data_IF_224974884436
#
_entry.id   IF_224974884436
#
_cell.length_a   1.000
_cell.length_b   1.000
_cell.length_c   1.000
_cell.angle_alpha   90.00
_cell.angle_beta   90.00
_cell.angle_gamma   90.00
#
_symmetry.space_group_name_H-M   'P 1'
#
loop_
_entity.id
_entity.type
_entity.pdbx_description
1 polymer ?
#
# COMPACT_ATOMS: atom_id res chain seq x y z
N UNK A 1 -6.03 17.68 16.62
CA UNK A 1 -4.42 17.14 16.93
C UNK A 1 -4.06 16.23 15.19
N UNK A 2 -3.01 17.07 14.81
CA UNK A 2 -2.81 16.45 13.43
C UNK A 2 -2.40 15.11 13.55
N UNK A 3 -2.66 13.93 13.08
CA UNK A 3 -1.94 12.70 13.33
C UNK A 3 -0.20 12.97 12.65
N UNK A 4 0.47 12.82 13.37
CA UNK A 4 1.74 12.47 13.53
C UNK A 4 1.55 11.19 12.48
N UNK A 5 2.50 11.77 10.76
CA UNK A 5 2.70 10.48 10.13
C UNK A 5 3.56 9.91 10.14
N UNK A 6 2.97 8.08 9.96
CA UNK A 6 3.53 7.04 10.48
C UNK A 6 3.79 6.40 9.42
N UNK A 7 4.82 5.57 9.03
CA UNK A 7 5.44 4.44 8.69
C UNK A 7 5.23 3.00 9.33
N UNK A 8 5.22 2.33 8.81
CA UNK A 8 5.11 0.80 9.40
C UNK A 8 5.52 -0.09 8.08
N UNK A 9 6.67 -1.13 8.46
CA UNK A 9 7.41 -1.64 7.33
C UNK A 9 7.41 -3.60 7.78
N UNK A 10 6.86 -4.12 7.20
CA UNK A 10 6.10 -5.04 7.55
C UNK A 10 6.90 -6.24 6.24
N UNK A 11 7.31 -7.41 6.90
CA UNK A 11 8.62 -7.87 6.59
C UNK A 11 8.32 -9.36 5.25
N UNK A 12 8.09 -9.83 4.59
CA UNK A 12 7.54 -11.02 3.83
C UNK A 12 8.12 -12.07 4.64
N UNK A 13 7.40 -13.25 4.98
CA UNK A 13 7.89 -14.53 4.88
C UNK A 13 7.94 -15.49 3.54
N UNK A 14 8.61 -16.69 3.43
CA UNK A 14 8.88 -16.93 2.36
C UNK A 14 7.83 -17.55 1.08
N UNK A 15 6.67 -17.91 1.85
CA UNK A 15 5.67 -17.62 1.27
C UNK A 15 5.02 -17.13 0.38
N UNK A 16 4.51 -15.57 1.31
CA UNK A 16 4.44 -14.27 0.26
C UNK A 16 5.43 -14.07 -0.56
N UNK A 17 7.07 -14.15 -0.41
CA UNK A 17 7.63 -14.07 -1.72
C UNK A 17 7.38 -14.90 -2.42
N UNK A 18 7.26 -15.97 -2.56
CA UNK A 18 6.78 -17.02 -3.91
C UNK A 18 5.37 -16.45 -4.42
N UNK A 19 4.73 -15.79 -4.22
CA UNK A 19 3.23 -15.41 -4.22
C UNK A 19 4.05 -14.20 -5.02
N UNK A 20 4.43 -13.64 -4.49
CA UNK A 20 5.39 -11.68 -5.35
C UNK A 20 6.07 -12.23 -6.59
N UNK A 21 7.09 -13.31 -6.53
CA UNK A 21 7.88 -13.65 -7.75
C UNK A 21 6.47 -14.05 -8.69
N UNK A 22 5.19 -15.06 -8.55
CA UNK A 22 4.55 -14.97 -9.42
C UNK A 22 3.75 -13.87 -9.69
N UNK A 23 3.46 -12.95 -9.31
CA UNK A 23 3.01 -11.50 -9.45
C UNK A 23 3.62 -10.48 -10.44
N UNK A 24 5.09 -10.87 -10.03
CA UNK A 24 5.98 -9.80 -10.35
C UNK A 24 5.96 -10.74 -12.24
N UNK A 25 6.21 -12.13 -12.32
CA UNK A 25 5.94 -12.79 -13.59
C UNK A 25 4.76 -12.18 -14.81
N UNK A 26 3.71 -12.33 -14.02
CA UNK A 26 2.64 -11.33 -14.77
C UNK A 26 2.62 -10.09 -15.00
N UNK A 27 2.92 -9.53 -14.05
CA UNK A 27 3.01 -7.63 -14.33
C UNK A 27 3.74 -7.12 -15.43
N UNK A 28 4.99 -7.91 -15.19
CA UNK A 28 6.12 -7.91 -16.77
C UNK A 28 5.64 -8.02 -17.58
N UNK A 29 4.93 -9.43 -17.76
CA UNK A 29 4.41 -10.20 -19.17
C UNK A 29 3.36 -9.03 -20.19
N UNK A 30 2.57 -8.46 -18.58
CA UNK A 30 1.12 -7.55 -18.95
C UNK A 30 1.48 -5.97 -19.82
N UNK A 31 0.37 -5.51 -20.34
CA UNK A 31 0.77 -4.17 -20.82
C UNK A 31 -0.12 -3.31 -19.83
N UNK A 32 0.18 -2.17 -18.90
CA UNK A 32 -0.78 -1.60 -18.42
C UNK A 32 -1.40 -0.57 -19.03
N UNK A 33 -2.58 -0.83 -18.74
CA UNK A 33 -4.01 0.34 -19.00
C UNK A 33 -3.57 1.48 -18.80
N UNK A 34 -3.55 2.90 -19.23
CA UNK A 34 -3.55 4.01 -19.11
C UNK A 34 -4.43 4.82 -17.42
N UNK A 35 -4.29 5.11 -16.59
CA UNK A 35 -5.85 5.70 -15.80
C UNK A 35 -5.72 6.90 -15.78
N UNK A 36 -4.68 7.96 -15.53
CA UNK A 36 -4.26 9.14 -15.64
C UNK A 36 -2.70 9.07 -16.29
N UNK A 37 -2.57 10.78 -16.80
CA UNK A 37 -1.06 10.61 -17.05
C UNK A 37 0.37 10.54 -16.27
N UNK A 38 1.05 9.52 -16.50
CA UNK A 38 1.96 8.47 -15.96
C UNK A 38 1.66 7.80 -14.82
N UNK A 39 -0.09 7.58 -14.30
CA UNK A 39 -0.54 5.95 -13.07
C UNK A 39 -1.04 5.14 -14.20
N UNK A 40 -0.05 4.25 -14.54
CA UNK A 40 -1.04 3.02 -15.28
C UNK A 40 -1.12 2.04 -14.11
N UNK A 41 -2.27 1.09 -14.50
CA UNK A 41 -2.86 -0.45 -14.16
C UNK A 41 -2.53 -1.41 -14.91
N UNK A 42 -2.54 -2.60 -13.82
CA UNK A 42 -2.77 -3.83 -14.45
C UNK A 42 -4.03 -4.45 -14.29
N UNK A 43 -4.96 -3.49 -13.40
CA UNK A 43 -5.88 -4.55 -12.54
C UNK A 43 -5.86 -5.57 -11.47
N UNK A 44 -6.53 -6.39 -11.49
CA UNK A 44 -5.74 -7.56 -10.21
C UNK A 44 -6.04 -8.46 -10.65
N UNK A 45 -5.10 -9.14 -11.44
CA UNK A 45 -5.46 -10.43 -12.10
C UNK A 45 -4.86 -11.46 -11.04
N UNK A 46 -5.41 -13.03 -11.30
CA UNK A 46 -5.13 -14.09 -10.03
C UNK A 46 -3.81 -13.77 -9.05
N UNK A 47 -2.87 -13.93 -10.03
CA UNK A 47 -1.18 -13.91 -8.95
C UNK A 47 -1.25 -12.76 -8.49
N UNK A 48 -1.63 -11.86 -9.05
CA UNK A 48 -1.78 -10.26 -8.01
C UNK A 48 -2.86 -10.46 -6.98
N UNK A 49 -3.77 -10.96 -6.94
CA UNK A 49 -5.00 -10.98 -6.08
C UNK A 49 -4.57 -12.06 -5.10
N UNK A 50 -4.33 -13.30 -5.17
CA UNK A 50 -3.63 -14.59 -4.26
C UNK A 50 -2.58 -13.50 -3.28
N UNK A 51 -1.58 -13.00 -4.12
CA UNK A 51 -0.53 -12.01 -2.93
C UNK A 51 -1.16 -10.80 -2.25
N UNK A 52 -2.40 -10.58 -2.88
CA UNK A 52 -3.08 -9.28 -1.94
C UNK A 52 -3.69 -9.77 -0.72
N UNK A 53 -4.55 -11.04 -0.86
CA UNK A 53 -5.11 -11.60 -0.28
C UNK A 53 -4.46 -12.32 1.18
N UNK A 54 -2.68 -12.95 0.64
CA UNK A 54 -2.33 -13.40 1.61
C UNK A 54 -1.44 -11.93 2.13
N UNK A 55 -1.51 -10.88 1.83
CA UNK A 55 -1.11 -10.05 2.96
C UNK A 55 -1.85 -9.83 3.68
N UNK A 56 -2.99 -9.29 3.30
CA UNK A 56 -4.05 -9.13 3.89
C UNK A 56 -3.92 -9.84 4.81
N UNK A 57 -4.35 -11.41 4.81
CA UNK A 57 -4.45 -12.42 6.11
C UNK A 57 -3.58 -11.83 7.06
N UNK A 58 -2.08 -12.16 6.41
CA UNK A 58 -1.23 -11.86 7.23
C UNK A 58 -1.17 -10.36 8.16
N UNK A 59 -1.26 -9.34 7.47
CA UNK A 59 -0.96 -7.70 8.54
C UNK A 59 -2.64 -7.65 9.16
N UNK A 60 -3.45 -8.69 9.15
CA UNK A 60 -4.42 -8.27 9.91
C UNK A 60 -4.82 -8.31 11.18
N UNK A 61 -3.72 -8.73 12.01
CA UNK A 61 -3.65 -8.24 13.55
C UNK A 61 -2.68 -6.65 13.78
N UNK A 62 -1.81 -6.89 13.10
CA UNK A 62 -1.02 -5.98 13.03
C UNK A 62 -1.80 -4.35 12.84
N UNK A 63 -2.57 -4.56 11.34
CA UNK A 63 -3.49 -3.44 11.27
C UNK A 63 -4.99 -3.65 12.18
N UNK A 64 -5.61 -4.19 12.94
CA UNK A 64 -5.88 -3.67 13.76
C UNK A 64 -5.52 -3.34 15.22
N UNK A 65 -4.80 -3.92 15.55
CA UNK A 65 -4.06 -3.03 16.89
C UNK A 65 -3.15 -1.58 16.12
N UNK A 66 -2.81 -0.91 15.63
CA UNK A 66 -2.38 0.28 14.42
C UNK A 66 -3.71 0.91 14.82
N UNK A 67 -4.78 0.44 14.36
CA UNK A 67 -5.98 1.30 14.07
C UNK A 67 -7.09 1.26 15.88
N UNK A 68 -6.64 0.72 16.77
CA UNK A 68 -7.45 0.38 17.70
C UNK A 68 -6.19 1.66 18.80
N UNK A 69 -5.12 1.42 18.55
CA UNK A 69 -3.81 2.29 18.85
C UNK A 69 -4.39 4.01 18.44
N UNK A 70 -4.77 3.70 17.55
CA UNK A 70 -5.34 5.24 17.20
C UNK A 70 -6.96 5.88 16.58
N UNK A 71 -7.61 5.27 17.97
CA UNK A 71 -9.04 5.33 18.01
C UNK A 71 -9.91 5.17 16.69
N UNK A 72 -9.53 4.11 15.81
CA UNK A 72 -10.05 4.18 14.81
C UNK A 72 -10.41 2.73 14.80
N UNK A 73 -11.22 2.27 13.24
CA UNK A 73 -11.51 1.00 13.25
C UNK A 73 -11.22 0.78 11.13
N UNK A 74 -10.36 -0.32 11.29
CA UNK A 74 -10.51 -0.55 9.33
C UNK A 74 -11.77 -1.48 9.03
N UNK A 75 -12.38 -0.69 8.12
CA UNK A 75 -13.67 -1.32 7.31
C UNK A 75 -13.57 -2.57 6.72
N UNK A 76 -14.01 -3.10 6.75
CA UNK A 76 -14.05 -4.49 5.52
C UNK A 76 -12.22 -5.07 5.76
N UNK A 77 -11.56 -4.84 7.10
CA UNK A 77 -10.26 -5.56 6.54
C UNK A 77 -9.89 -6.76 5.97
N UNK A 78 -11.04 -7.69 5.75
CA UNK A 78 -10.99 -9.30 5.19
C UNK A 78 -11.03 -9.22 3.90
N UNK A 79 -11.60 -7.79 3.61
CA UNK A 79 -12.44 -8.00 1.89
C UNK A 79 -12.64 -5.75 2.20
N UNK A 80 -11.48 -5.20 1.82
CA UNK A 80 -11.88 -3.92 1.64
C UNK A 80 -12.64 -3.69 0.56
N UNK A 81 -13.28 -2.91 0.75
CA UNK A 81 -14.64 -2.25 -0.19
C UNK A 81 -14.01 -1.62 -1.26
N UNK A 82 -12.78 -1.11 -1.23
CA UNK A 82 -12.10 -0.65 -2.41
C UNK A 82 -11.13 -1.85 -3.31
N UNK A 83 -11.46 -2.46 -4.03
CA UNK A 83 -10.64 -3.87 -4.66
C UNK A 83 -8.98 -3.18 -4.55
N UNK A 84 -8.35 -4.09 -4.33
CA UNK A 84 -6.35 -4.00 -4.48
C UNK A 84 -6.89 -3.58 -6.05
N UNK A 85 -5.32 -2.86 -6.41
CA UNK A 85 -5.12 -3.15 -7.90
C UNK A 85 -3.24 -2.72 -8.40
N UNK A 86 -3.16 -3.31 -8.97
CA UNK A 86 -1.65 -3.62 -9.02
C UNK A 86 -1.48 -2.27 -9.99
N UNK A 87 -0.20 -1.02 -9.49
CA UNK A 87 0.07 -0.48 -10.11
C UNK A 87 1.31 -0.40 -11.22
N UNK A 88 1.84 0.71 -12.32
CA UNK A 88 2.59 1.08 -12.38
C UNK A 88 2.66 2.82 -12.01
N UNK A 89 3.95 3.09 -11.59
CA UNK A 89 4.21 4.57 -11.03
C UNK A 89 5.37 5.25 -11.33
N UNK A 90 4.88 5.90 -12.44
CA UNK A 90 6.17 6.80 -13.16
C UNK A 90 6.78 7.73 -12.25
N UNK A 91 8.21 8.49 -12.66
CA UNK A 91 9.02 9.48 -12.36
C UNK A 91 8.08 10.44 -11.82
N UNK A 92 8.09 11.11 -10.64
CA UNK A 92 7.05 12.88 -10.48
C UNK A 92 6.12 12.74 -10.34
N UNK A 93 5.29 11.28 -10.32
CA UNK A 93 4.15 11.42 -10.03
C UNK A 93 3.84 11.28 -8.63
N UNK A 94 2.89 10.98 -8.05
CA UNK A 94 2.34 10.86 -6.34
C UNK A 94 1.50 10.37 -6.21
N UNK A 95 1.18 9.44 -5.14
CA UNK A 95 0.00 8.64 -4.72
C UNK A 95 -0.42 9.02 -3.64
N UNK A 96 -1.60 9.09 -2.60
CA UNK A 96 -1.72 9.02 -1.42
C UNK A 96 -3.19 8.55 -1.56
N UNK A 97 -3.56 7.98 -0.03
CA UNK A 97 -4.63 7.59 0.46
C UNK A 97 -5.55 8.65 0.72
N UNK A 98 -6.91 8.69 0.11
CA UNK A 98 -8.17 9.56 0.05
C UNK A 98 -8.23 9.82 1.83
N UNK A 99 -8.88 10.92 2.20
CA UNK A 99 -9.11 11.05 3.78
C UNK A 99 -9.49 9.73 4.44
N UNK A 100 -9.72 9.50 5.82
CA UNK A 100 -10.25 8.72 6.67
C UNK A 100 -9.79 7.37 5.38
N UNK A 101 -8.31 7.03 4.92
CA UNK A 101 -8.01 5.69 4.31
C UNK A 101 -7.12 5.50 4.77
N UNK A 102 -6.43 4.51 4.81
CA UNK A 102 -4.83 3.87 4.95
C UNK A 102 -4.77 3.05 3.97
N UNK A 103 -3.49 2.96 3.60
CA UNK A 103 -2.81 1.95 2.32
C UNK A 103 -1.93 0.55 2.85
N UNK A 104 -1.88 -0.12 1.93
CA UNK A 104 -0.88 -1.11 2.18
C UNK A 104 -0.36 -0.96 0.71
N UNK A 105 0.82 -0.89 0.55
CA UNK A 105 1.85 -0.86 -1.20
C UNK A 105 2.86 -2.01 -0.82
N UNK A 106 2.02 -2.80 -1.75
CA UNK A 106 3.20 -4.54 -1.81
C UNK A 106 4.33 -4.42 -2.68
N UNK A 107 5.31 -4.27 -2.85
CA UNK A 107 6.11 -4.25 -3.90
C UNK A 107 6.18 -5.25 -4.86
N UNK A 108 5.89 -5.11 -5.98
CA UNK A 108 5.76 -6.08 -7.69
C UNK A 108 7.41 -5.86 -7.85
N UNK A 109 8.86 -6.14 -7.65
CA UNK A 109 9.93 -6.05 -8.00
C UNK A 109 11.07 -6.65 -7.19
N UNK A 110 12.14 -7.18 -7.67
CA UNK A 110 12.70 -7.85 -6.95
C UNK A 110 14.32 -7.12 -6.65
N UNK A 111 13.69 -5.68 -6.87
CA UNK A 111 15.02 -4.76 -6.57
C UNK A 111 14.43 -3.43 -5.52
N UNK A 112 15.68 -3.39 -4.96
CA UNK A 112 14.99 -2.30 -4.24
C UNK A 112 14.68 -0.85 -4.68
N UNK A 113 13.68 -0.28 -3.91
CA UNK A 113 13.45 1.19 -5.30
C UNK A 113 13.27 2.38 -4.10
N UNK A 114 14.27 3.63 -4.37
CA UNK A 114 13.91 4.46 -4.07
C UNK A 114 12.54 5.32 -4.50
N UNK A 115 11.85 5.74 -2.78
CA UNK A 115 10.79 6.92 -2.93
C UNK A 115 11.27 7.36 -2.05
N UNK A 116 9.97 8.61 -2.26
CA UNK A 116 9.82 9.52 -1.59
C UNK A 116 8.17 9.47 -0.31
N UNK A 117 8.66 9.46 0.57
CA UNK A 117 7.08 9.91 1.57
C UNK A 117 6.77 10.87 2.03
N UNK A 118 5.55 11.56 1.63
CA UNK A 118 5.15 13.02 1.60
C UNK A 118 4.16 12.82 3.08
N UNK A 119 4.75 13.29 3.73
CA UNK A 119 2.78 13.75 5.11
C UNK A 119 2.24 14.46 4.32
N UNK A 120 1.01 14.19 4.88
CA UNK A 120 -0.20 14.91 4.49
C UNK A 120 0.05 16.60 4.92
N UNK A 121 -0.01 17.58 4.26
CA UNK A 121 -0.08 18.91 4.45
C UNK A 121 1.41 19.17 4.99
N UNK A 122 2.63 18.65 4.71
CA UNK A 122 3.91 18.46 4.71
C UNK A 122 4.14 19.07 3.23
N UNK A 123 5.49 19.86 3.15
CA UNK A 123 6.49 19.65 1.64
C UNK A 123 7.88 18.77 1.88
N UNK A 124 7.32 18.46 2.99
CA UNK A 124 8.84 17.72 3.43
C UNK A 124 8.63 16.24 2.93
N UNK A 125 9.82 16.17 2.23
CA UNK A 125 9.97 14.15 1.93
C UNK A 125 10.90 13.46 2.37
N UNK A 126 10.08 12.36 2.65
CA UNK A 126 11.24 11.06 3.47
C UNK A 126 11.41 10.24 2.40
N UNK A 127 12.82 10.48 1.94
CA UNK A 127 13.78 9.48 1.30
C UNK A 127 13.40 8.39 2.19
N UNK A 128 13.13 6.99 1.35
CA UNK A 128 13.28 5.92 1.69
C UNK A 128 13.28 4.86 1.14
N UNK A 129 14.64 4.32 1.16
CA UNK A 129 15.10 2.35 0.21
C UNK A 129 13.90 1.63 0.25
N UNK A 130 12.82 1.24 -0.69
CA UNK A 130 12.22 0.23 -0.39
C UNK A 130 12.69 -0.68 -0.56
N UNK A 131 12.84 -1.80 0.72
CA UNK A 131 13.38 -3.41 0.46
C UNK A 131 12.19 -4.04 -0.22
N UNK A 132 12.48 -4.76 -1.12
CA UNK A 132 11.32 -5.31 -2.32
C UNK A 132 10.41 -6.75 -1.31
N UNK A 133 11.55 -6.90 -0.01
CA UNK A 133 10.73 -7.93 0.74
C UNK A 133 9.94 -7.23 1.90
N UNK A 134 9.34 -5.98 2.00
CA UNK A 134 8.53 -5.22 2.72
C UNK A 134 7.36 -4.78 2.20
N UNK A 135 6.57 -4.92 2.77
CA UNK A 135 5.27 -4.04 2.70
C UNK A 135 5.24 -2.78 3.48
N UNK A 136 4.60 -1.59 2.56
CA UNK A 136 4.89 -0.33 2.92
C UNK A 136 3.07 -0.06 3.65
N UNK A 137 3.01 0.51 5.03
CA UNK A 137 1.60 1.07 5.36
C UNK A 137 1.73 2.13 5.84
N UNK A 138 0.66 3.12 4.37
CA UNK A 138 0.74 4.35 4.15
C UNK A 138 -0.28 4.76 4.97
N UNK A 139 -0.37 5.49 6.30
CA UNK A 139 -1.09 6.47 6.91
C UNK A 139 -1.18 7.73 6.84
N UNK A 140 -1.63 8.50 6.52
CA UNK A 140 -1.77 10.35 6.08
C UNK A 140 -0.21 10.77 5.50
N UNK A 141 0.20 9.83 4.62
CA UNK A 141 1.14 9.93 3.88
C UNK A 141 1.47 9.66 2.57
N UNK A 142 1.59 10.19 1.43
CA UNK A 142 1.89 9.84 -0.39
C UNK A 142 2.83 8.98 -0.21
N UNK A 143 3.02 8.85 -1.71
CA UNK A 143 4.31 7.78 -2.32
C UNK A 143 4.45 8.44 -3.30
N UNK A 144 5.86 9.36 -3.37
CA UNK A 144 6.34 9.70 -5.05
C UNK A 144 7.46 8.78 -5.40
N UNK A 145 7.52 8.63 -6.45
CA UNK A 145 8.66 7.78 -7.41
C UNK A 145 9.86 8.77 -7.32
N UNK A 146 10.75 8.68 -6.87
CA UNK A 146 11.58 9.19 -7.38
C UNK A 146 12.93 9.14 -8.86
N UNK A 147 13.13 7.95 -8.56
CA UNK A 147 13.65 7.08 -9.38
C UNK A 147 13.79 7.27 -11.02
N UNK A 148 14.51 6.57 -11.69
CA UNK A 148 14.89 6.42 -13.03
C UNK A 148 13.48 5.45 -13.35
N UNK A 149 12.95 5.37 -14.09
CA UNK A 149 11.92 4.55 -14.86
C UNK A 149 10.38 4.78 -14.34
N UNK A 150 9.98 3.62 -13.48
CA UNK A 150 8.91 3.29 -12.89
C UNK A 150 9.01 2.46 -11.67
N UNK A 151 8.37 2.06 -10.86
CA UNK A 151 7.31 1.22 -9.54
C UNK A 151 6.76 0.85 -9.83
N UNK A 152 6.59 -0.74 -9.41
CA UNK A 152 5.21 -1.62 -9.61
C UNK A 152 5.05 -1.84 -7.95
N UNK A 153 4.13 -1.82 -7.75
CA UNK A 153 3.12 -2.32 -6.47
C UNK A 153 1.54 -3.01 -6.65
N UNK A 154 1.42 -3.59 -5.85
CA UNK A 154 -0.16 -3.45 -5.33
C UNK A 154 -0.52 -2.86 -4.12
N UNK A 155 -1.45 -1.62 -4.81
CA UNK A 155 -1.95 -1.01 -3.73
C UNK A 155 -3.28 -1.52 -2.94
N UNK A 156 -3.72 -1.97 -2.09
CA UNK A 156 -4.33 -2.40 -1.01
C UNK A 156 -5.11 -0.93 -0.66
N UNK A 157 -6.00 -0.67 -0.63
CA UNK A 157 -7.14 0.35 -0.11
C UNK A 157 -8.00 0.28 1.14
N UNK A 158 -7.74 1.01 2.00
CA UNK A 158 -9.16 0.27 3.29
C UNK A 158 -9.76 2.01 3.85
N UNK A 159 -10.58 1.57 4.52
CA UNK A 159 -11.46 2.95 4.79
C UNK A 159 -11.01 2.37 6.37
N UNK A 160 -10.96 3.91 6.79
CA UNK A 160 -10.79 4.24 8.58
C UNK A 160 -12.38 4.79 8.96
N UNK A 161 -12.31 4.11 10.23
CA UNK A 161 -13.87 4.98 10.93
C UNK A 161 -13.32 5.56 12.07
N UNK A 162 -13.98 6.38 13.03
CA UNK A 162 -13.56 6.11 13.75
C UNK A 162 -14.31 5.31 15.14
N UNK A 163 -13.37 4.18 16.31
CA UNK A 163 -13.69 3.65 16.99
C UNK A 163 -15.26 4.11 17.57
N UNK A 164 -16.10 3.05 17.30
CA UNK A 164 -17.53 3.54 18.11
C UNK A 164 -17.32 3.57 19.58
N UNK A 165 -17.68 4.74 20.15
CA UNK A 165 -17.80 4.87 21.81
C UNK A 165 -18.51 3.69 22.17
N UNK A 166 -17.63 2.84 23.14
CA UNK A 166 -18.56 2.68 23.97
C UNK A 166 -19.45 2.95 24.81
N UNK A 167 -20.39 3.10 24.60
CA UNK A 167 -21.32 3.44 26.03
C UNK A 167 -21.48 2.70 26.65
N UNK A 168 -20.79 3.11 27.60
CA UNK A 168 -20.82 2.20 29.11
C UNK A 168 -22.20 3.05 29.35
N UNK A 169 -23.20 1.61 29.87
CA UNK A 169 -24.47 2.44 30.54
C UNK A 169 -24.14 2.22 31.99
#
# INVERSE_FOLDING_TARGET
MAQVPYIEVYRFNDHIKSLQEKAIVEVLTSTPGEKQSRLGTYGLEKPCADLSDEVIRGLSGPLVRWATSRDAVIQDLQRPIFRSEAFRLQKGSALWPGYHSTALLVPLSNRNALIELIPRGSNEAITHNWDPRTVIHLNEMGLQFQGNGSVRFIYILFQTAPCPKRQFW
#
